data_IF_258133701418
#
_entry.id   IF_258133701418
#
_cell.length_a   1.000
_cell.length_b   1.000
_cell.length_c   1.000
_cell.angle_alpha   90.00
_cell.angle_beta   90.00
_cell.angle_gamma   90.00
#
_symmetry.space_group_name_H-M   'P 1'
#
loop_
_entity.id
_entity.type
_entity.pdbx_description
1 polymer ?
#
# COMPACT_ATOMS: atom_id res chain seq x y z
N UNK A 1 -16.89 32.66 78.05
CA UNK A 1 -17.90 32.52 77.54
C UNK A 1 -17.46 32.34 76.02
N UNK A 2 -16.37 33.00 75.51
CA UNK A 2 -15.73 33.07 74.22
C UNK A 2 -15.13 32.24 73.63
N UNK A 3 -14.07 31.58 74.65
CA UNK A 3 -13.53 30.45 74.48
C UNK A 3 -13.74 29.20 74.09
N UNK A 4 -14.86 28.80 74.97
CA UNK A 4 -16.36 27.87 74.26
C UNK A 4 -16.48 27.63 72.63
N UNK A 5 -16.68 28.99 72.34
CA UNK A 5 -17.16 29.24 71.29
C UNK A 5 -16.57 29.28 70.04
N UNK A 6 -14.95 29.79 70.62
CA UNK A 6 -14.28 29.50 69.33
C UNK A 6 -13.55 28.01 68.97
N UNK A 7 -13.56 27.29 70.05
CA UNK A 7 -13.25 25.74 69.70
C UNK A 7 -14.58 25.09 69.52
N UNK A 8 -15.87 25.73 69.23
CA UNK A 8 -16.80 25.23 68.36
C UNK A 8 -16.73 25.21 67.30
N UNK A 9 -16.14 26.71 66.73
CA UNK A 9 -16.06 27.09 65.48
C UNK A 9 -14.73 26.37 64.86
N UNK A 10 -13.65 26.32 65.65
CA UNK A 10 -12.48 25.66 64.40
C UNK A 10 -12.90 23.76 64.33
N UNK A 11 -13.68 23.66 65.56
CA UNK A 11 -13.79 22.54 65.08
C UNK A 11 -14.99 22.22 64.12
N UNK A 12 -15.82 22.53 64.07
CA UNK A 12 -16.69 22.94 62.63
C UNK A 12 -16.10 22.98 61.08
N UNK A 13 -15.01 24.03 61.31
CA UNK A 13 -14.34 24.35 59.86
C UNK A 13 -13.25 23.21 59.63
N UNK A 14 -12.68 22.54 60.53
CA UNK A 14 -11.99 21.37 60.58
C UNK A 14 -12.61 19.96 60.21
N UNK A 15 -13.95 20.20 60.39
CA UNK A 15 -14.96 19.05 59.87
C UNK A 15 -15.26 18.88 58.20
N UNK A 16 -15.67 20.31 57.85
CA UNK A 16 -16.21 20.89 56.87
C UNK A 16 -14.54 21.03 55.63
N UNK A 17 -13.45 21.03 56.24
CA UNK A 17 -12.49 21.19 55.33
C UNK A 17 -12.24 19.50 55.03
N UNK A 18 -12.15 18.48 56.09
CA UNK A 18 -11.75 17.15 55.96
C UNK A 18 -13.10 16.67 54.87
N UNK A 19 -14.26 17.09 55.47
CA UNK A 19 -15.14 16.91 54.01
C UNK A 19 -15.28 17.34 52.46
N UNK A 20 -14.41 18.71 52.30
CA UNK A 20 -14.40 18.77 51.17
C UNK A 20 -13.05 18.55 50.48
N UNK A 21 -11.83 17.67 51.50
CA UNK A 21 -10.54 17.15 51.21
C UNK A 21 -11.46 15.29 50.72
N UNK A 22 -12.11 15.03 51.39
CA UNK A 22 -12.53 13.72 51.06
C UNK A 22 -13.20 13.44 49.71
N UNK A 23 -14.13 14.66 49.10
CA UNK A 23 -14.85 15.13 47.99
C UNK A 23 -13.79 15.20 46.54
N UNK A 24 -12.89 15.83 47.05
CA UNK A 24 -11.61 15.75 45.64
C UNK A 24 -11.02 15.20 45.49
N UNK A 25 -10.90 14.31 46.50
CA UNK A 25 -9.93 12.83 46.68
C UNK A 25 -10.80 11.85 45.57
N UNK A 26 -12.21 11.45 46.19
CA UNK A 26 -12.96 10.73 45.76
C UNK A 26 -12.92 10.86 44.25
N UNK A 27 -13.64 12.25 43.89
CA UNK A 27 -13.08 12.78 42.37
C UNK A 27 -12.30 12.26 41.46
N UNK A 28 -11.01 12.25 42.09
CA UNK A 28 -9.99 12.41 41.30
C UNK A 28 -9.91 11.05 41.09
N UNK A 29 -9.63 10.06 42.28
CA UNK A 29 -9.82 8.42 41.91
C UNK A 29 -10.93 8.04 41.13
N UNK A 30 -12.43 8.49 41.13
CA UNK A 30 -13.01 8.49 40.02
C UNK A 30 -12.84 8.47 38.46
N UNK A 31 -11.68 9.74 37.91
CA UNK A 31 -11.23 10.30 37.13
C UNK A 31 -10.34 9.34 36.49
N UNK A 32 -9.54 8.54 37.61
CA UNK A 32 -8.49 8.16 37.27
C UNK A 32 -9.06 6.64 36.67
N UNK A 33 -9.80 6.23 37.58
CA UNK A 33 -10.58 4.81 37.48
C UNK A 33 -11.52 3.99 35.95
N UNK A 34 -11.85 5.69 35.73
CA UNK A 34 -12.78 5.89 34.29
C UNK A 34 -11.51 6.01 33.38
N UNK A 35 -10.54 6.85 33.15
CA UNK A 35 -9.43 6.81 32.17
C UNK A 35 -8.58 5.44 32.00
N UNK A 36 -8.51 4.45 32.85
CA UNK A 36 -7.83 3.26 33.27
C UNK A 36 -8.70 2.00 32.32
N UNK A 37 -10.34 2.43 32.81
CA UNK A 37 -11.40 1.39 31.91
C UNK A 37 -11.79 1.76 30.50
N UNK A 38 -11.32 3.06 30.13
CA UNK A 38 -11.64 3.96 28.78
C UNK A 38 -10.52 3.57 27.81
N UNK A 39 -9.25 3.23 28.50
CA UNK A 39 -7.81 2.82 27.84
C UNK A 39 -8.26 1.07 27.49
N UNK A 40 -8.50 0.68 28.95
CA UNK A 40 -8.76 -1.01 28.40
C UNK A 40 -9.60 -1.29 27.48
N UNK A 41 -10.86 -0.61 27.25
CA UNK A 41 -11.64 -0.75 26.49
C UNK A 41 -11.23 -0.40 24.92
N UNK A 42 -10.00 0.51 24.94
CA UNK A 42 -9.40 1.14 23.42
C UNK A 42 -8.41 -0.24 22.86
N UNK A 43 -7.76 -0.51 23.99
CA UNK A 43 -6.60 -1.85 23.98
C UNK A 43 -7.12 -2.97 23.82
N UNK A 44 -8.55 -3.68 23.93
CA UNK A 44 -9.74 -4.33 23.77
C UNK A 44 -9.93 -4.13 21.87
N UNK A 45 -10.32 -3.18 21.81
CA UNK A 45 -10.99 -3.01 20.57
C UNK A 45 -9.91 -3.11 19.32
N UNK A 46 -8.77 -2.34 20.23
CA UNK A 46 -7.21 -2.69 18.84
C UNK A 46 -7.02 -4.14 18.62
N UNK A 47 -6.63 -4.60 19.86
CA UNK A 47 -7.00 -6.37 19.39
C UNK A 47 -7.68 -7.08 19.07
N UNK A 48 -8.94 -6.42 19.04
CA UNK A 48 -9.93 -7.53 18.67
C UNK A 48 -10.14 -6.73 17.06
N UNK A 49 -9.53 -5.69 17.03
CA UNK A 49 -9.30 -5.57 15.27
C UNK A 49 -8.24 -6.28 14.68
N UNK A 50 -7.24 -6.13 15.59
CA UNK A 50 -6.08 -7.26 15.12
C UNK A 50 -5.81 -8.58 14.57
N UNK A 51 -6.90 -9.09 15.54
CA UNK A 51 -7.81 -10.18 15.61
C UNK A 51 -8.73 -10.45 14.49
N UNK A 52 -9.75 -9.51 13.49
CA UNK A 52 -10.24 -9.86 12.77
C UNK A 52 -9.55 -9.58 11.04
N UNK A 53 -8.40 -8.55 11.17
CA UNK A 53 -7.30 -8.59 10.02
C UNK A 53 -6.71 -9.96 9.86
N UNK A 54 -7.46 -11.23 10.39
CA UNK A 54 -6.85 -12.43 10.95
C UNK A 54 -6.86 -13.42 8.86
N UNK A 55 -6.62 -12.77 8.11
CA UNK A 55 -6.06 -12.70 6.25
C UNK A 55 -6.73 -11.88 5.79
N UNK A 56 -6.01 -11.01 4.73
CA UNK A 56 -6.40 -10.20 3.55
C UNK A 56 -7.61 -10.88 2.68
N UNK A 57 -8.48 -10.74 3.02
CA UNK A 57 -9.51 -11.08 1.88
C UNK A 57 -9.64 -10.69 0.42
N UNK A 58 -8.68 -10.99 -0.54
CA UNK A 58 -8.62 -10.73 -1.56
C UNK A 58 -9.08 -11.29 -2.91
N UNK A 59 -10.14 -10.88 -3.47
CA UNK A 59 -11.53 -11.09 -4.55
C UNK A 59 -10.93 -10.54 -5.96
N UNK A 60 -10.45 -12.41 -6.67
CA UNK A 60 -9.66 -12.34 -7.82
C UNK A 60 -11.53 -11.39 -8.97
N UNK A 61 -11.05 -10.40 -9.82
CA UNK A 61 -11.64 -9.83 -10.65
C UNK A 61 -12.04 -11.32 -11.72
N UNK A 62 -13.25 -11.72 -11.95
CA UNK A 62 -13.09 -12.80 -13.32
C UNK A 62 -13.27 -11.92 -14.61
N UNK A 63 -11.81 -11.79 -14.71
CA UNK A 63 -11.73 -11.25 -16.12
C UNK A 63 -10.54 -11.39 -16.41
N UNK A 64 -10.08 -11.75 -17.67
CA UNK A 64 -8.68 -12.00 -18.68
C UNK A 64 -8.63 -10.89 -19.20
N UNK A 65 -7.14 -10.02 -19.33
CA UNK A 65 -6.58 -9.08 -20.23
C UNK A 65 -7.23 -9.64 -21.54
N UNK A 66 -7.68 -8.67 -22.55
CA UNK A 66 -7.39 -8.49 -24.22
C UNK A 66 -8.07 -9.90 -24.91
N UNK A 67 -7.11 -10.25 -25.80
CA UNK A 67 -6.19 -10.26 -26.37
C UNK A 67 -4.73 -11.07 -25.53
N UNK A 68 -4.03 -11.51 -26.41
CA UNK A 68 -2.89 -12.21 -25.51
C UNK A 68 -1.83 -10.84 -24.76
N UNK A 69 -1.01 -11.20 -23.67
CA UNK A 69 0.31 -10.89 -22.84
C UNK A 69 1.60 -11.13 -23.43
N UNK A 70 2.38 -10.60 -24.58
CA UNK A 70 3.30 -11.29 -24.86
C UNK A 70 4.93 -11.21 -24.00
N UNK A 71 5.25 -12.74 -23.33
CA UNK A 71 6.12 -12.67 -23.01
C UNK A 71 7.19 -12.86 -23.83
N UNK A 72 7.85 -11.63 -23.62
CA UNK A 72 9.29 -10.90 -24.69
C UNK A 72 10.72 -11.81 -23.85
N UNK A 73 10.93 -12.87 -24.98
CA UNK A 73 12.06 -13.10 -24.39
C UNK A 73 13.51 -12.51 -25.22
N UNK A 74 13.98 -12.00 -24.14
CA UNK A 74 15.49 -11.39 -23.86
C UNK A 74 16.12 -12.04 -25.10
N UNK A 75 16.79 -11.64 -26.11
CA UNK A 75 17.73 -11.65 -27.16
C UNK A 75 18.91 -11.09 -27.32
N UNK A 76 19.55 -11.69 -27.08
CA UNK A 76 21.71 -10.83 -26.94
C UNK A 76 21.84 -10.63 -25.70
N UNK A 77 22.65 -9.95 -25.49
CA UNK A 77 24.07 -10.62 -24.17
C UNK A 77 23.45 -9.55 -22.94
N UNK A 78 22.02 -9.38 -22.83
CA UNK A 78 21.47 -8.62 -21.61
C UNK A 78 21.39 -9.74 -20.43
N UNK A 79 22.07 -8.96 -19.33
CA UNK A 79 22.38 -9.63 -18.27
C UNK A 79 23.66 -10.86 -18.23
N UNK A 80 24.97 -10.45 -18.91
CA UNK A 80 26.22 -11.28 -18.57
C UNK A 80 26.82 -10.53 -17.70
N UNK A 81 26.24 -9.95 -16.71
CA UNK A 81 26.50 -9.26 -15.69
C UNK A 81 27.33 -10.22 -14.80
N UNK A 82 28.65 -11.10 -15.10
CA UNK A 82 29.06 -11.83 -14.19
C UNK A 82 28.36 -13.21 -13.57
N UNK A 83 27.76 -13.63 -14.81
CA UNK A 83 26.69 -15.19 -14.56
C UNK A 83 25.45 -15.23 -13.83
N UNK A 84 25.13 -14.21 -13.55
CA UNK A 84 23.53 -13.43 -12.92
C UNK A 84 22.82 -13.54 -14.39
N UNK A 85 21.73 -14.49 -15.04
CA UNK A 85 20.61 -13.83 -15.93
C UNK A 85 19.79 -13.11 -15.41
N UNK A 86 19.26 -11.95 -15.67
CA UNK A 86 18.31 -11.02 -15.60
C UNK A 86 17.09 -11.38 -14.95
N UNK A 87 16.39 -11.48 -13.56
CA UNK A 87 15.15 -11.70 -13.49
C UNK A 87 14.17 -10.90 -13.29
N UNK A 88 13.06 -10.87 -14.07
CA UNK A 88 12.19 -9.61 -13.73
C UNK A 88 10.82 -10.36 -13.41
N UNK A 89 9.44 -9.88 -12.20
CA UNK A 89 8.31 -10.76 -12.05
C UNK A 89 7.27 -9.37 -12.11
N UNK A 90 6.27 -9.15 -12.46
CA UNK A 90 5.39 -8.50 -12.22
C UNK A 90 4.61 -8.59 -11.11
N UNK A 91 4.17 -7.65 -10.34
CA UNK A 91 3.27 -8.07 -9.41
C UNK A 91 1.60 -8.01 -9.82
N UNK A 92 1.43 -8.80 -9.87
CA UNK A 92 -0.23 -8.88 -10.51
C UNK A 92 -0.82 -10.18 -10.38
N UNK A 93 -2.46 -10.75 -9.96
CA UNK A 93 -3.04 -11.74 -9.68
C UNK A 93 -2.41 -12.76 -11.39
N UNK A 94 -2.70 -13.75 -10.84
CA UNK A 94 -2.24 -14.84 -11.78
C UNK A 94 -3.78 -15.00 -13.36
N UNK A 95 -4.27 -13.49 -13.58
CA UNK A 95 -4.78 -13.21 -14.29
C UNK A 95 -4.39 -12.16 -15.34
N UNK A 96 -3.03 -12.11 -14.95
CA UNK A 96 -2.23 -10.96 -15.43
C UNK A 96 -2.99 -9.64 -15.63
N UNK A 97 -4.02 -9.54 -15.05
CA UNK A 97 -4.68 -8.05 -15.23
C UNK A 97 -5.17 -7.79 -13.68
N UNK A 98 -5.48 -6.41 -13.41
CA UNK A 98 -5.62 -5.54 -11.96
C UNK A 98 -6.81 -5.05 -12.31
N UNK A 99 -7.43 -4.44 -11.12
CA UNK A 99 -8.33 -3.26 -11.41
C UNK A 99 -8.02 -2.38 -10.86
N UNK A 100 -8.10 -0.84 -10.87
CA UNK A 100 -8.03 0.00 -10.35
C UNK A 100 -9.32 1.35 -9.82
N UNK A 101 -9.15 2.47 -9.03
CA UNK A 101 -10.20 3.11 -8.80
C UNK A 101 -9.15 4.67 -9.40
N UNK A 102 -7.93 4.25 -9.74
CA UNK A 102 -7.27 5.85 -9.72
C UNK A 102 -6.83 5.73 -10.95
N UNK A 103 -7.43 7.31 -11.13
CA UNK A 103 -6.78 8.01 -12.69
C UNK A 103 -5.65 7.49 -13.16
N UNK A 104 -4.98 7.71 -12.41
CA UNK A 104 -2.86 7.83 -12.75
C UNK A 104 -2.37 6.84 -11.79
N UNK A 105 -2.56 5.49 -12.09
CA UNK A 105 -1.91 4.42 -10.82
C UNK A 105 -0.45 4.24 -11.01
N UNK A 106 -0.24 3.46 -9.97
CA UNK A 106 1.14 3.01 -9.67
C UNK A 106 1.40 1.71 -10.11
N UNK A 107 2.17 1.62 -10.86
CA UNK A 107 2.44 -0.24 -11.39
C UNK A 107 3.95 -0.91 -10.74
N UNK A 108 3.80 -2.30 -10.29
CA UNK A 108 4.81 -2.58 -9.56
C UNK A 108 5.56 -3.80 -10.17
N UNK A 109 7.10 -3.92 -10.09
CA UNK A 109 7.64 -5.16 -10.79
C UNK A 109 9.29 -5.09 -9.86
N UNK A 110 9.58 -6.67 -9.67
CA UNK A 110 10.43 -7.27 -9.13
C UNK A 110 11.66 -6.89 -10.13
N UNK A 111 12.40 -6.45 -10.34
CA UNK A 111 13.89 -6.57 -10.62
C UNK A 111 15.17 -7.09 -10.29
N UNK A 112 15.69 -7.89 -10.35
CA UNK A 112 17.14 -8.67 -9.70
C UNK A 112 18.47 -7.77 -9.98
N UNK A 113 19.43 -7.92 -8.97
CA UNK A 113 20.26 -6.91 -9.43
C UNK A 113 20.78 -6.79 -10.91
N UNK A 114 21.39 -6.27 -10.85
CA UNK A 114 22.03 -5.77 -12.30
C UNK A 114 22.80 -4.61 -12.36
N UNK A 115 23.69 -4.17 -13.45
CA UNK A 115 24.17 -3.37 -13.73
C UNK A 115 23.43 -1.99 -14.21
N UNK A 116 22.50 -2.50 -15.09
CA UNK A 116 22.14 -1.72 -16.09
C UNK A 116 21.35 -0.58 -15.38
N UNK A 117 20.97 0.75 -16.27
CA UNK A 117 20.95 2.37 -15.65
C UNK A 117 19.97 2.93 -15.77
N UNK A 118 19.12 2.13 -17.22
CA UNK A 118 17.80 2.94 -17.60
C UNK A 118 16.85 1.67 -18.24
N UNK A 119 15.17 2.12 -17.72
CA UNK A 119 14.40 1.05 -18.49
C UNK A 119 13.24 2.11 -19.17
N UNK A 120 12.17 1.42 -19.74
CA UNK A 120 11.69 2.05 -20.50
C UNK A 120 10.38 1.71 -19.63
N UNK A 121 9.25 2.60 -19.47
CA UNK A 121 7.40 2.01 -19.07
C UNK A 121 6.58 2.92 -20.64
N UNK A 122 6.24 1.79 -21.16
CA UNK A 122 4.79 2.06 -22.00
C UNK A 122 3.46 1.96 -21.62
N UNK A 123 2.51 2.18 -21.85
CA UNK A 123 1.60 2.19 -21.74
C UNK A 123 0.60 2.40 -22.85
N UNK A 124 -0.18 1.25 -23.19
CA UNK A 124 -1.50 1.34 -24.47
C UNK A 124 -2.23 0.99 -24.10
N UNK A 125 -3.47 1.20 -25.03
CA UNK A 125 -4.40 0.49 -24.84
C UNK A 125 -4.84 -0.74 -25.12
N UNK A 126 -6.39 -1.09 -24.87
CA UNK A 126 -6.58 -2.83 -24.63
C UNK A 126 -6.39 -3.53 -25.84
N UNK A 127 -6.10 -3.14 -27.02
CA UNK A 127 -5.74 -3.79 -28.43
C UNK A 127 -4.47 -3.49 -28.20
N UNK A 128 -3.25 -2.63 -28.05
CA UNK A 128 -2.03 -3.07 -27.78
C UNK A 128 -1.32 -1.79 -28.99
N UNK A 129 -2.85 -1.35 -29.73
CA UNK A 129 -2.15 -0.66 -31.06
C UNK A 129 -1.80 1.09 -30.99
N UNK A 130 -2.57 1.36 -29.92
CA UNK A 130 -2.24 2.80 -29.82
C UNK A 130 -1.10 3.29 -28.22
N UNK A 131 0.03 3.99 -28.61
CA UNK A 131 0.43 4.82 -27.18
C UNK A 131 0.10 5.67 -26.51
N UNK A 132 -0.17 5.48 -25.16
CA UNK A 132 -0.94 6.62 -24.38
C UNK A 132 0.07 7.28 -23.39
N UNK A 133 1.06 6.26 -23.17
CA UNK A 133 2.56 6.73 -22.47
C UNK A 133 3.86 5.97 -23.05
N UNK A 134 4.73 6.39 -23.48
CA UNK A 134 6.03 6.07 -23.64
C UNK A 134 7.45 6.80 -22.66
N UNK A 135 7.98 6.11 -21.98
CA UNK A 135 9.07 7.10 -21.39
C UNK A 135 10.04 6.29 -20.58
N UNK A 136 11.19 6.81 -21.11
CA UNK A 136 12.16 6.53 -20.45
C UNK A 136 12.63 6.89 -18.87
N UNK A 137 13.20 5.79 -18.09
CA UNK A 137 13.33 6.38 -16.26
C UNK A 137 14.59 5.22 -16.49
N UNK A 138 15.83 6.79 -15.30
CA UNK A 138 16.94 6.22 -14.67
C UNK A 138 16.65 4.79 -13.60
N UNK A 139 16.78 3.66 -13.63
CA UNK A 139 17.10 2.91 -12.54
C UNK A 139 18.21 2.80 -11.64
N UNK A 140 17.92 3.86 -10.94
CA UNK A 140 19.11 4.67 -9.40
C UNK A 140 19.24 3.10 -8.74
N UNK A 141 18.47 2.53 -8.38
CA UNK A 141 18.53 1.32 -7.55
C UNK A 141 17.83 -0.24 -8.32
N UNK A 142 18.25 -1.29 -8.13
CA UNK A 142 18.32 -2.69 -8.70
C UNK A 142 18.31 -3.32 -7.65
N UNK A 143 17.58 -4.67 -7.73
CA UNK A 143 18.10 -5.77 -6.59
C UNK A 143 16.49 -5.67 -5.52
N UNK A 144 15.63 -5.49 -6.36
CA UNK A 144 13.96 -5.86 -5.35
C UNK A 144 13.44 -5.14 -5.93
N UNK A 145 12.02 -4.42 -5.66
CA UNK A 145 10.76 -4.19 -5.88
C UNK A 145 11.02 -2.70 -6.07
N UNK A 146 10.10 -2.15 -7.24
CA UNK A 146 10.28 -1.31 -8.07
C UNK A 146 8.64 -0.31 -8.23
N UNK A 147 8.66 0.50 -8.05
CA UNK A 147 7.51 1.02 -8.43
C UNK A 147 7.03 2.37 -9.73
N UNK A 148 6.34 1.94 -10.50
CA UNK A 148 6.76 2.88 -11.91
C UNK A 148 4.68 3.59 -11.53
N UNK A 149 5.07 5.26 -11.36
CA UNK A 149 3.65 5.83 -11.26
C UNK A 149 3.17 6.48 -12.55
N UNK A 150 2.14 6.76 -12.69
CA UNK A 150 1.82 8.00 -14.38
C UNK A 150 1.98 9.14 -13.31
N UNK A 151 2.48 10.16 -14.47
CA UNK A 151 2.64 11.73 -13.79
C UNK A 151 1.14 12.16 -13.83
N UNK A 152 1.50 13.27 -12.58
CA UNK A 152 0.71 13.99 -12.34
C UNK A 152 -0.35 15.07 -13.22
N UNK A 153 0.07 15.07 -14.37
CA UNK A 153 0.06 15.87 -15.28
C UNK A 153 -0.46 15.44 -17.26
N UNK A 154 0.10 13.94 -17.16
CA UNK A 154 -0.19 13.63 -18.57
C UNK A 154 -1.76 12.61 -18.63
N UNK A 155 -2.39 12.50 -19.22
CA UNK A 155 -3.53 11.30 -19.58
C UNK A 155 -3.85 10.27 -18.49
N UNK A 156 -5.35 11.01 -17.91
CA UNK A 156 -5.92 10.18 -17.48
C UNK A 156 -6.36 8.71 -17.92
N UNK A 157 -6.35 7.97 -17.04
CA UNK A 157 -7.17 6.57 -17.51
C UNK A 157 -8.76 7.03 -17.41
N UNK A 158 -9.42 5.90 -18.24
CA UNK A 158 -10.81 6.64 -18.40
C UNK A 158 -11.20 5.44 -17.92
N UNK A 159 -12.94 5.56 -16.93
CA UNK A 159 -13.50 4.74 -16.21
C UNK A 159 -14.34 3.96 -17.11
N UNK A 160 -13.73 2.40 -16.65
CA UNK A 160 -14.36 1.55 -17.51
C UNK A 160 -13.27 0.87 -18.90
N UNK A 161 -12.60 1.81 -19.53
CA UNK A 161 -11.20 1.36 -20.30
C UNK A 161 -10.18 0.14 -19.94
N UNK A 162 -9.71 -0.83 -20.56
CA UNK A 162 -8.97 -1.60 -19.98
C UNK A 162 -7.32 -1.03 -21.02
N UNK A 163 -6.42 -0.91 -20.53
CA UNK A 163 -4.88 -0.84 -20.56
C UNK A 163 -3.93 -2.05 -20.26
N UNK A 164 -2.72 -1.86 -21.51
CA UNK A 164 -1.86 -2.46 -21.42
C UNK A 164 -1.13 -1.72 -21.21
N UNK A 165 0.19 -2.13 -20.04
CA UNK A 165 1.81 -1.66 -20.18
C UNK A 165 3.32 -2.71 -19.94
N UNK A 166 3.49 -2.27 -20.61
CA UNK A 166 4.91 -3.01 -20.54
C UNK A 166 6.04 -2.26 -20.09
N UNK A 167 6.85 -2.59 -19.29
CA UNK A 167 8.25 -2.35 -18.67
C UNK A 167 9.46 -3.04 -19.41
N UNK A 168 10.32 -2.63 -19.72
CA UNK A 168 11.38 -3.12 -20.58
C UNK A 168 12.70 -2.34 -19.69
N UNK A 169 13.80 -2.99 -19.82
CA UNK A 169 15.45 -3.00 -18.87
C UNK A 169 15.80 -2.62 -20.34
N UNK A 170 16.74 -1.48 -20.59
CA UNK A 170 17.60 -0.97 -21.63
C UNK A 170 18.50 -1.25 -21.35
N UNK A 171 19.22 -2.72 -22.08
CA UNK A 171 20.55 -3.30 -21.66
C UNK A 171 21.87 -2.94 -23.19
N UNK A 172 20.84 -3.07 -24.56
CA UNK A 172 21.29 -2.64 -25.54
C UNK A 172 20.66 -1.27 -25.81
N UNK A 173 21.47 0.07 -26.03
CA UNK A 173 20.28 1.27 -26.76
C UNK A 173 20.70 1.29 -28.08
N UNK A 174 21.33 0.23 -29.07
CA UNK A 174 21.58 0.62 -30.07
C UNK A 174 20.17 -0.41 -30.75
N UNK A 175 19.94 -1.51 -30.51
CA UNK A 175 18.87 -2.54 -30.46
C UNK A 175 18.16 -2.96 -29.45
N UNK A 176 16.91 -1.99 -29.46
CA UNK A 176 16.18 -1.93 -28.00
C UNK A 176 15.31 -3.62 -28.46
N UNK A 177 14.88 -4.13 -29.83
CA UNK A 177 13.94 -5.72 -29.69
C UNK A 177 14.11 -6.70 -28.96
N UNK A 178 15.34 -6.95 -28.80
CA UNK A 178 15.92 -7.57 -27.72
C UNK A 178 15.67 -7.53 -26.32
N UNK A 179 15.61 -6.05 -26.16
CA UNK A 179 15.47 -6.12 -24.43
C UNK A 179 14.44 -7.02 -23.75
N UNK A 180 14.27 -7.32 -22.64
CA UNK A 180 14.03 -8.11 -21.73
C UNK A 180 12.95 -7.33 -22.01
N UNK A 181 11.52 -7.56 -21.46
CA UNK A 181 10.24 -6.70 -21.48
C UNK A 181 9.40 -7.83 -20.18
N UNK A 182 8.66 -6.93 -19.65
CA UNK A 182 7.46 -7.81 -18.91
C UNK A 182 6.22 -6.95 -18.80
N UNK A 183 5.04 -7.45 -18.97
CA UNK A 183 4.10 -6.94 -19.38
C UNK A 183 2.71 -7.23 -18.44
N UNK A 184 1.36 -6.41 -18.09
CA UNK A 184 1.00 -6.46 -18.02
C UNK A 184 -0.98 -5.71 -18.29
N UNK A 185 -1.72 -5.87 -17.63
CA UNK A 185 -3.17 -5.20 -17.55
C UNK A 185 -3.15 -4.48 -16.98
N UNK A 186 -4.55 -3.29 -17.07
CA UNK A 186 -5.13 -2.82 -15.96
C UNK A 186 -6.52 -1.89 -16.69
N UNK A 187 -6.94 -2.51 -15.92
CA UNK A 187 -8.84 -1.42 -15.93
C UNK A 187 -9.12 -0.45 -14.73
N UNK A 188 -9.75 0.38 -15.30
CA UNK A 188 -9.89 1.35 -14.31
C UNK A 188 -11.44 1.42 -14.25
N UNK A 189 -11.87 1.17 -12.60
CA UNK A 189 -13.39 1.21 -12.58
C UNK A 189 -13.51 2.47 -11.33
N UNK A 190 -14.61 2.70 -11.78
CA UNK A 190 -15.27 3.58 -10.76
C UNK A 190 -15.88 3.04 -9.53
N UNK A 191 -15.43 3.29 -8.58
CA UNK A 191 -15.66 2.68 -7.55
C UNK A 191 -16.88 2.31 -6.80
N UNK A 192 -17.50 1.26 -6.27
CA UNK A 192 -18.99 1.47 -6.03
C UNK A 192 -19.45 2.92 -5.02
N UNK A 193 -20.44 3.68 -4.97
CA UNK A 193 -20.47 4.86 -3.90
C UNK A 193 -20.42 3.87 -2.14
N UNK A 194 -21.01 2.91 -2.03
CA UNK A 194 -20.88 2.42 -0.82
C UNK A 194 -19.35 2.68 -0.71
N UNK A 195 -18.65 1.68 -1.36
CA UNK A 195 -16.68 1.64 -1.56
C UNK A 195 -16.38 3.74 -0.80
N UNK A 196 -16.87 4.11 -1.73
CA UNK A 196 -16.26 5.30 -1.91
C UNK A 196 -16.83 5.66 -0.38
N UNK A 197 -18.05 5.65 0.14
CA UNK A 197 -18.04 6.26 1.16
C UNK A 197 -17.64 5.60 2.44
N UNK A 198 -16.94 4.56 2.38
CA UNK A 198 -16.49 3.67 3.48
C UNK A 198 -14.80 4.18 3.28
N UNK A 199 -14.38 3.91 2.18
CA UNK A 199 -12.83 4.75 2.00
C UNK A 199 -12.67 5.60 2.89
N UNK A 200 -13.71 6.95 2.99
CA UNK A 200 -13.50 7.96 3.53
C UNK A 200 -13.79 8.06 5.43
N UNK A 201 -14.16 7.23 5.54
CA UNK A 201 -14.53 6.91 7.14
C UNK A 201 -13.50 6.31 7.64
N UNK A 202 -12.83 5.55 6.94
CA UNK A 202 -11.73 4.43 7.93
C UNK A 202 -10.16 5.22 7.53
N UNK A 203 -9.50 4.30 8.38
CA UNK A 203 -7.70 4.46 8.16
C UNK A 203 -7.19 3.80 6.64
N UNK A 204 -6.11 4.95 6.55
CA UNK A 204 -5.69 4.24 5.19
C UNK A 204 -4.87 2.96 5.46
N UNK A 205 -4.84 2.27 6.66
CA UNK A 205 -4.34 0.57 6.78
C UNK A 205 -5.44 -0.09 6.13
N UNK A 206 -6.64 0.48 6.95
CA UNK A 206 -8.24 0.16 6.80
C UNK A 206 -8.60 0.12 5.16
N UNK A 207 -8.06 0.93 4.61
CA UNK A 207 -8.26 0.88 3.30
C UNK A 207 -7.89 -0.05 2.49
N UNK A 208 -6.88 -1.14 2.88
CA UNK A 208 -5.83 -1.88 1.81
C UNK A 208 -6.71 -3.73 2.19
N UNK A 209 -7.79 -3.80 3.19
CA UNK A 209 -8.56 -4.62 3.37
C UNK A 209 -10.02 -4.16 2.80
N UNK A 210 -10.24 -3.15 2.58
CA UNK A 210 -11.63 -2.71 1.58
C UNK A 210 -10.77 -3.13 0.04
N UNK A 211 -10.25 -2.72 -0.70
CA UNK A 211 -9.37 -2.56 -1.95
C UNK A 211 -9.57 -3.49 -1.89
N UNK A 212 -8.88 -4.86 -1.22
CA UNK A 212 -8.87 -6.45 -1.15
C UNK A 212 -9.91 -7.04 -1.58
N UNK A 213 -10.75 -6.59 -0.43
CA UNK A 213 -12.36 -7.43 -0.49
C UNK A 213 -13.05 -6.75 -1.97
N UNK A 214 -12.75 -6.02 -2.42
CA UNK A 214 -13.40 -5.56 -3.47
C UNK A 214 -12.72 -5.81 -5.02
N UNK A 215 -11.72 -6.08 -4.79
CA UNK A 215 -10.80 -6.58 -6.04
C UNK A 215 -9.73 -5.27 -6.77
N UNK A 216 -9.51 -4.52 -5.98
CA UNK A 216 -8.38 -3.11 -6.74
C UNK A 216 -7.27 -3.51 -6.35
N UNK A 217 -6.98 -4.44 -7.44
CA UNK A 217 -5.27 -5.29 -6.94
C UNK A 217 -4.45 -4.38 -7.01
N UNK A 218 -4.53 -3.09 -7.92
CA UNK A 218 -3.52 -2.10 -7.59
C UNK A 218 -3.23 -0.59 -6.77
N UNK A 219 -5.00 -0.74 -6.49
CA UNK A 219 -5.15 0.48 -5.28
C UNK A 219 -4.48 0.00 -4.26
N UNK A 220 -4.54 -1.67 -3.74
CA UNK A 220 -4.54 -2.71 -2.69
C UNK A 220 -3.28 -2.74 -2.74
N UNK A 221 -2.14 -3.01 -4.01
CA UNK A 221 -0.55 -2.84 -3.78
C UNK A 221 0.23 -1.65 -2.92
N UNK A 222 -0.66 0.10 -3.91
CA UNK A 222 0.00 1.06 -3.75
C UNK A 222 0.06 1.25 -2.52
N UNK A 223 -1.34 1.31 -1.48
CA UNK A 223 -1.79 1.63 -0.19
C UNK A 223 -0.86 1.07 0.78
N UNK A 224 -0.62 -0.51 0.46
CA UNK A 224 -0.20 -1.08 1.22
C UNK A 224 1.63 -1.09 1.09
N UNK A 225 1.98 -1.06 0.14
CA UNK A 225 3.84 -0.40 -0.36
C UNK A 225 3.71 0.95 0.32
N UNK A 226 2.92 1.92 0.69
CA UNK A 226 3.15 2.96 0.85
C UNK A 226 3.34 2.91 2.33
N UNK A 227 2.42 2.16 3.10
CA UNK A 227 2.31 2.34 4.28
C UNK A 227 3.86 1.69 5.08
N UNK A 228 4.27 0.39 4.41
CA UNK A 228 5.50 -0.57 4.39
C UNK A 228 6.84 0.71 4.21
N UNK A 229 6.62 1.38 3.16
CA UNK A 229 7.64 2.82 2.99
C UNK A 229 7.62 3.68 4.22
N UNK A 230 6.66 3.86 4.85
CA UNK A 230 6.10 4.82 5.95
C UNK A 230 7.06 4.04 7.26
N UNK A 231 6.67 2.52 7.46
CA UNK A 231 6.79 1.91 8.61
C UNK A 231 7.56 0.50 8.66
N UNK A 232 8.95 0.48 7.86
CA UNK A 232 9.39 -0.59 7.32
C UNK A 232 9.41 -1.68 8.49
N UNK A 233 9.44 -1.34 9.62
CA UNK A 233 9.74 -2.42 11.03
C UNK A 233 8.00 -3.00 11.69
N UNK A 234 7.31 -2.59 11.09
CA UNK A 234 5.67 -3.17 11.04
C UNK A 234 5.35 -4.56 10.79
N UNK A 235 5.33 -5.74 11.98
CA UNK A 235 5.59 -7.21 11.67
C UNK A 235 4.47 -7.41 10.29
N UNK A 236 3.03 -6.29 11.23
CA UNK A 236 1.58 -6.64 10.63
C UNK A 236 1.78 -6.15 9.06
N UNK A 237 2.08 -5.15 8.70
CA UNK A 237 2.65 -5.16 7.17
C UNK A 237 3.39 -5.94 6.25
N UNK A 238 4.58 -6.57 7.49
CA UNK A 238 4.94 -7.81 6.99
C UNK A 238 4.38 -8.84 6.15
N UNK A 239 3.57 -9.00 7.15
CA UNK A 239 2.65 -10.18 6.73
C UNK A 239 1.37 -9.69 5.82
N UNK A 240 0.99 -8.81 6.38
CA UNK A 240 0.17 -8.18 4.74
C UNK A 240 0.66 -8.74 3.51
N UNK A 241 2.04 -8.24 3.32
CA UNK A 241 2.65 -7.83 1.95
C UNK A 241 2.90 -9.75 1.38
N UNK A 242 2.57 -10.06 2.53
CA UNK A 242 3.68 -11.81 2.21
C UNK A 242 1.92 -12.26 1.75
N UNK A 243 0.92 -11.87 2.65
CA UNK A 243 -0.37 -12.54 2.01
C UNK A 243 -0.37 -12.43 0.77
N UNK A 244 -0.54 -11.28 0.21
CA UNK A 244 -1.05 -10.55 -0.82
C UNK A 244 0.49 -10.99 -1.97
N UNK A 245 1.63 -11.37 -1.95
CA UNK A 245 2.29 -11.91 -2.79
C UNK A 245 2.26 -13.25 -3.01
N UNK A 246 2.11 -13.76 -2.04
CA UNK A 246 1.37 -15.81 -1.68
C UNK A 246 0.31 -15.88 -2.51
N UNK A 247 -0.82 -15.04 -2.49
CA UNK A 247 -2.17 -14.71 -3.03
C UNK A 247 -1.37 -14.65 -4.70
N UNK A 248 -1.03 -13.89 -4.96
CA UNK A 248 -0.78 -13.82 -6.51
C UNK A 248 0.48 -14.80 -6.95
N UNK A 249 0.73 -15.68 -6.01
CA UNK A 249 1.66 -16.77 -6.12
C UNK A 249 3.35 -16.35 -6.41
N UNK A 250 3.66 -15.20 -5.70
CA UNK A 250 4.33 -14.26 -5.88
C UNK A 250 5.50 -14.79 -4.66
N UNK A 251 5.27 -15.59 -3.55
CA UNK A 251 5.53 -16.30 -2.61
C UNK A 251 7.07 -15.74 -2.46
N UNK A 252 8.08 -16.44 -3.82
CA UNK A 252 9.46 -16.18 -4.14
C UNK A 252 9.77 -14.59 -3.67
N UNK A 253 9.40 -13.61 -3.59
CA UNK A 253 10.02 -12.37 -4.03
C UNK A 253 9.33 -11.68 -2.44
N UNK A 254 8.87 -12.25 -1.68
CA UNK A 254 8.16 -11.40 -0.22
C UNK A 254 8.89 -11.16 0.47
N UNK A 255 10.38 -11.02 0.10
CA UNK A 255 11.61 -10.49 1.43
C UNK A 255 12.32 -9.47 0.42
N UNK A 256 11.87 -9.37 -0.87
CA UNK A 256 12.76 -8.24 -1.65
C UNK A 256 12.24 -7.06 -0.87
N UNK A 257 13.69 -6.23 -1.19
CA UNK A 257 13.12 -4.72 -0.59
C UNK A 257 12.49 -4.04 -1.42
N UNK A 258 11.10 -3.38 -0.90
CA UNK A 258 10.39 -2.03 -1.67
C UNK A 258 11.42 -1.01 -1.88
N UNK A 259 12.08 -0.63 -3.04
CA UNK A 259 13.02 0.51 -3.51
C UNK A 259 12.23 1.20 -3.71
N UNK A 260 12.54 2.91 -3.27
CA UNK A 260 12.25 4.11 -3.65
C UNK A 260 13.21 4.50 -4.62
N UNK A 261 12.75 4.38 -6.07
CA UNK A 261 13.45 4.86 -7.03
C UNK A 261 12.28 4.66 -8.49
N UNK A 262 12.82 5.62 -9.35
CA UNK A 262 12.05 5.85 -10.48
C UNK A 262 10.84 6.49 -10.95
N UNK A 263 11.11 7.88 -10.56
CA UNK A 263 9.83 8.59 -10.60
C UNK A 263 10.07 9.40 -12.25
N UNK A 264 8.95 8.74 -13.27
CA UNK A 264 8.55 9.20 -14.44
C UNK A 264 8.48 10.68 -14.77
N UNK A 265 9.88 10.98 -15.66
CA UNK A 265 9.82 12.62 -15.87
C UNK A 265 8.62 12.75 -16.79
N UNK A 266 7.96 14.21 -16.61
CA UNK A 266 7.46 14.57 -18.08
C UNK A 266 8.41 15.51 -18.74
N UNK A 267 8.19 15.16 -20.09
CA UNK A 267 9.63 16.22 -20.76
C UNK A 267 8.30 17.83 -21.08
#
# INVERSE_FOLDING_TARGET
>A
MIIKSYQRLTAIFLTLFLELAMLSIFSAIAISLDTEQQRSLLAKDELLAQRRRARLRFKVPNIRPSGNLEGGIARGNCGLDGAKKLQMKVLLPNTNIGLTTAERPTFFVQISQTSIKEAKFILLNDKGDTIIYDQNFPLTKTGGIISVTLPPNGEALEVGKEYRWELAVLCDPDDQTGNPRIQGAIQRIQPSQQLANDLAKVSVRDRVDLYASEGFWYDTLKTLADLRLANPNDPTLANDWKELLDYAGLSTIDREPLLQCCTLKTE
#
